data_IF_217899157665
#
_entry.id   IF_217899157665
#
_cell.length_a   1.000
_cell.length_b   1.000
_cell.length_c   1.000
_cell.angle_alpha   90.00
_cell.angle_beta   90.00
_cell.angle_gamma   90.00
#
_symmetry.space_group_name_H-M   'P 1'
#
loop_
_entity.id
_entity.type
_entity.pdbx_description
1 polymer ?
#
# COMPACT_ATOMS: atom_id res chain seq x y z
N UNK A 1 -15.79 -53.99 34.12
CA UNK A 1 -16.55 -53.53 33.08
C UNK A 1 -17.52 -52.08 33.57
N UNK A 2 -16.68 -50.98 32.93
CA UNK A 2 -17.35 -49.62 32.11
C UNK A 2 -16.41 -48.71 31.53
N UNK A 3 -16.82 -48.10 30.12
CA UNK A 3 -16.05 -47.85 29.43
C UNK A 3 -15.25 -46.37 29.95
N UNK A 4 -13.50 -46.16 29.63
CA UNK A 4 -13.55 -44.76 28.67
C UNK A 4 -14.44 -43.73 28.46
N UNK A 5 -14.66 -42.57 29.33
CA UNK A 5 -14.98 -41.48 28.78
C UNK A 5 -14.17 -40.51 28.92
N UNK A 6 -13.44 -40.01 27.99
CA UNK A 6 -12.21 -39.23 27.51
C UNK A 6 -12.99 -38.01 27.06
N UNK A 7 -13.20 -36.58 27.04
CA UNK A 7 -12.89 -35.56 26.39
C UNK A 7 -14.02 -34.67 27.06
N UNK A 8 -14.43 -33.56 27.72
CA UNK A 8 -15.17 -32.03 27.26
C UNK A 8 -14.10 -30.71 27.89
N UNK A 9 -12.77 -30.75 27.22
CA UNK A 9 -12.51 -29.68 28.00
C UNK A 9 -13.16 -28.41 26.63
N UNK A 10 -13.80 -27.92 26.64
CA UNK A 10 -14.45 -26.63 26.00
C UNK A 10 -13.80 -25.69 25.56
N UNK A 11 -13.49 -25.78 23.97
CA UNK A 11 -12.19 -25.50 23.25
C UNK A 11 -13.11 -23.57 22.89
N UNK A 12 -13.46 -22.82 24.26
CA UNK A 12 -13.88 -21.73 24.07
C UNK A 12 -13.46 -20.75 23.57
N UNK A 13 -12.30 -20.58 23.96
CA UNK A 13 -10.85 -19.74 24.01
C UNK A 13 -10.44 -19.75 22.75
N UNK A 14 -9.98 -20.99 22.20
CA UNK A 14 -9.77 -21.12 20.97
C UNK A 14 -10.57 -20.01 19.72
N UNK A 15 -11.78 -20.64 19.83
CA UNK A 15 -12.46 -19.64 18.42
C UNK A 15 -12.92 -18.27 18.59
N UNK A 16 -12.59 -17.81 19.97
CA UNK A 16 -12.48 -16.30 20.45
C UNK A 16 -11.18 -15.76 19.92
N UNK A 17 -10.39 -16.56 20.46
CA UNK A 17 -9.01 -16.19 19.56
C UNK A 17 -8.82 -15.60 18.23
N UNK A 18 -9.11 -17.36 17.53
CA UNK A 18 -9.26 -17.42 16.06
C UNK A 18 -9.99 -16.44 15.48
N UNK A 19 -11.44 -15.38 15.78
CA UNK A 19 -11.85 -14.73 15.44
C UNK A 19 -11.09 -13.19 15.53
N UNK A 20 -10.58 -12.78 16.92
CA UNK A 20 -9.78 -11.68 16.97
C UNK A 20 -8.48 -11.13 16.06
N UNK A 21 -7.82 -12.78 15.71
CA UNK A 21 -6.96 -12.77 14.78
C UNK A 21 -7.33 -12.88 13.29
N UNK A 22 -8.38 -13.07 13.06
CA UNK A 22 -8.95 -12.45 11.86
C UNK A 22 -8.92 -11.81 11.40
N UNK A 23 -9.88 -11.02 12.33
CA UNK A 23 -10.26 -9.44 12.00
C UNK A 23 -9.51 -8.42 12.04
N UNK A 24 -8.13 -8.80 12.70
CA UNK A 24 -6.97 -8.03 12.80
C UNK A 24 -5.81 -7.96 11.54
N UNK A 25 -5.83 -9.25 10.88
CA UNK A 25 -5.41 -9.89 9.87
C UNK A 25 -5.93 -9.58 8.55
N UNK A 26 -7.00 -9.29 8.20
CA UNK A 26 -7.40 -9.03 6.99
C UNK A 26 -6.94 -7.55 6.26
N UNK A 27 -5.94 -7.85 5.14
CA UNK A 27 -5.65 -6.52 4.60
C UNK A 27 -6.68 -5.74 4.06
N UNK A 28 -6.81 -4.42 3.98
CA UNK A 28 -7.90 -3.33 3.64
C UNK A 28 -7.45 -3.18 2.01
N UNK A 29 -8.21 -2.59 1.40
CA UNK A 29 -7.93 -2.21 0.40
C UNK A 29 -8.37 -0.85 0.31
N UNK A 30 -6.81 -0.01 -0.54
CA UNK A 30 -6.98 0.88 -0.59
C UNK A 30 -6.61 1.72 -2.39
N UNK A 31 -7.67 2.58 -2.77
CA UNK A 31 -7.03 2.90 -3.75
C UNK A 31 -6.19 3.82 -4.19
N UNK A 32 -4.81 3.86 -5.18
CA UNK A 32 -4.33 4.87 -5.67
C UNK A 32 -4.65 5.30 -7.47
N UNK A 33 -4.48 6.27 -7.37
CA UNK A 33 -4.41 6.91 -8.74
C UNK A 33 -3.13 7.25 -9.01
N UNK A 34 -2.32 6.32 -9.61
CA UNK A 34 -1.48 6.31 -10.40
C UNK A 34 -1.43 7.34 -11.85
N UNK A 35 -2.61 7.20 -12.47
CA UNK A 35 -2.63 8.66 -13.57
C UNK A 35 -2.34 10.07 -12.69
N UNK A 36 -3.14 10.72 -11.86
CA UNK A 36 -3.00 11.61 -11.49
C UNK A 36 -0.96 11.73 -10.99
N UNK A 37 -0.82 10.97 -10.21
CA UNK A 37 0.98 10.88 -9.93
C UNK A 37 1.72 11.23 -10.57
N UNK A 38 1.53 10.16 -12.25
CA UNK A 38 2.41 10.41 -13.53
C UNK A 38 2.23 11.97 -13.84
N UNK A 39 0.93 12.71 -13.92
CA UNK A 39 0.57 13.88 -14.43
C UNK A 39 1.25 14.96 -13.29
N UNK A 40 1.36 14.25 -12.21
CA UNK A 40 2.03 15.15 -11.49
C UNK A 40 3.21 15.49 -11.70
N UNK A 41 3.89 14.43 -11.79
CA UNK A 41 5.19 14.29 -12.00
C UNK A 41 6.04 14.89 -13.36
N UNK A 42 5.13 15.03 -14.79
CA UNK A 42 5.55 15.71 -15.51
C UNK A 42 5.07 17.19 -15.73
N UNK A 43 4.11 17.45 -14.77
CA UNK A 43 4.10 18.75 -14.72
C UNK A 43 5.27 19.33 -14.01
N UNK A 44 5.62 18.83 -12.92
CA UNK A 44 7.16 19.26 -12.13
C UNK A 44 8.24 19.11 -12.96
N UNK A 45 8.48 18.19 -14.23
CA UNK A 45 9.50 18.20 -14.76
C UNK A 45 9.22 18.97 -16.32
N UNK A 46 8.16 19.36 -16.50
CA UNK A 46 8.16 20.09 -18.04
C UNK A 46 8.67 21.55 -17.79
N UNK A 47 8.55 22.17 -16.48
CA UNK A 47 9.05 23.42 -15.82
C UNK A 47 10.79 23.02 -15.95
N UNK A 48 11.11 22.02 -16.06
CA UNK A 48 12.51 21.98 -16.40
C UNK A 48 12.98 21.67 -17.90
N UNK A 49 13.93 22.24 -18.55
CA UNK A 49 14.40 21.96 -19.71
C UNK A 49 16.10 20.87 -19.60
N UNK A 50 15.06 19.54 -19.50
CA UNK A 50 15.96 18.73 -19.32
C UNK A 50 16.38 17.81 -20.75
N UNK A 51 17.79 17.27 -21.17
CA UNK A 51 18.08 16.19 -21.86
C UNK A 51 17.70 15.09 -21.96
N UNK A 52 17.70 14.41 -22.88
CA UNK A 52 16.65 13.09 -22.98
C UNK A 52 17.73 12.21 -21.55
N UNK A 53 18.97 12.36 -21.59
CA UNK A 53 19.48 11.43 -20.52
C UNK A 53 18.79 12.01 -19.37
N UNK A 54 19.22 13.27 -18.61
CA UNK A 54 18.35 13.65 -17.70
C UNK A 54 16.73 13.18 -17.30
N UNK A 55 15.78 13.30 -18.01
CA UNK A 55 14.91 12.98 -18.95
C UNK A 55 14.23 11.11 -17.91
N UNK A 56 15.51 10.57 -19.03
CA UNK A 56 15.68 9.03 -18.47
C UNK A 56 16.00 9.16 -16.92
N UNK A 57 17.17 9.64 -16.48
CA UNK A 57 17.52 9.56 -15.23
C UNK A 57 16.68 9.80 -14.21
N UNK A 58 15.47 11.10 -14.50
CA UNK A 58 14.75 11.40 -13.67
C UNK A 58 13.52 10.39 -13.52
N UNK A 59 12.82 10.27 -14.83
CA UNK A 59 12.06 9.02 -14.65
C UNK A 59 12.24 7.66 -13.56
N UNK A 60 13.75 7.06 -14.16
CA UNK A 60 14.22 5.78 -13.38
C UNK A 60 14.18 6.31 -11.79
N UNK A 61 14.45 7.54 -11.40
CA UNK A 61 14.46 7.63 -10.28
C UNK A 61 13.13 7.95 -9.59
N UNK A 62 12.18 8.29 -10.41
CA UNK A 62 10.62 8.57 -9.73
C UNK A 62 10.30 7.60 -9.47
N UNK A 63 10.21 6.50 -10.49
CA UNK A 63 9.71 4.77 -10.59
C UNK A 63 10.21 4.11 -9.39
N UNK A 64 11.66 4.23 -8.82
CA UNK A 64 12.20 3.89 -7.56
C UNK A 64 11.57 4.43 -6.30
N UNK A 65 11.18 5.89 -6.81
CA UNK A 65 11.00 6.27 -5.60
C UNK A 65 9.30 5.99 -5.18
N UNK A 66 8.75 5.72 -6.17
CA UNK A 66 6.96 5.32 -6.35
C UNK A 66 6.70 4.04 -5.87
N UNK A 67 7.61 3.06 -6.75
CA UNK A 67 7.46 1.51 -6.06
C UNK A 67 7.85 1.22 -4.42
N UNK A 68 9.17 2.05 -3.52
CA UNK A 68 9.43 2.08 -2.42
C UNK A 68 8.46 2.76 -1.02
N UNK A 69 7.63 3.79 -2.10
CA UNK A 69 6.68 4.21 -1.43
C UNK A 69 5.12 3.32 -1.09
N UNK A 70 5.40 2.59 -2.13
CA UNK A 70 3.76 1.76 -2.14
C UNK A 70 4.44 0.67 -1.57
N UNK A 71 5.63 0.41 -1.28
CA UNK A 71 5.94 -0.72 -0.45
C UNK A 71 5.83 -0.88 1.08
N UNK A 72 6.44 0.48 1.24
CA UNK A 72 6.87 0.86 2.87
C UNK A 72 5.28 0.86 3.10
N UNK A 73 4.05 1.94 2.26
CA UNK A 73 2.87 1.71 2.87
C UNK A 73 1.99 0.59 3.04
N UNK A 74 2.49 -0.03 1.84
CA UNK A 74 1.57 -2.18 2.36
C UNK A 74 2.02 -2.35 3.56
N UNK A 75 3.39 -2.14 4.02
CA UNK A 75 3.73 -3.12 5.01
C UNK A 75 3.72 -2.08 6.52
N UNK A 76 3.81 -0.79 6.46
CA UNK A 76 3.04 -0.55 7.44
C UNK A 76 2.04 -0.47 7.76
N UNK A 77 0.89 -0.74 6.62
CA UNK A 77 -0.88 -0.19 6.91
C UNK A 77 -1.11 -1.60 6.79
N UNK A 78 -0.85 -2.93 6.61
CA UNK A 78 -0.61 -4.01 5.86
C UNK A 78 -2.31 -3.86 5.11
N UNK A 79 -2.11 -3.21 4.04
CA UNK A 79 -3.15 -2.95 2.14
C UNK A 79 -2.73 -3.54 2.18
N UNK A 80 -3.63 -3.98 0.69
CA UNK A 80 -3.30 -4.07 -0.67
C UNK A 80 -3.99 -2.32 -1.55
N UNK A 81 -3.19 -2.00 -2.40
CA UNK A 81 -3.10 -1.34 -2.85
C UNK A 81 -3.84 -1.40 -3.98
N UNK A 82 -4.94 -1.09 -4.92
CA UNK A 82 -4.84 -0.68 -5.88
C UNK A 82 -5.11 -0.10 -6.80
N UNK A 83 -5.02 0.26 -8.43
CA UNK A 83 -5.10 1.50 -8.74
C UNK A 83 -6.14 1.67 -9.12
N UNK A 84 -6.50 2.84 -9.32
CA UNK A 84 -7.98 3.86 -9.23
C UNK A 84 -9.03 3.06 -10.57
N UNK A 85 -8.71 3.11 -11.50
CA UNK A 85 -9.55 2.62 -12.69
C UNK A 85 -10.43 1.50 -12.49
N UNK A 86 -9.68 0.62 -11.29
CA UNK A 86 -10.41 -0.48 -11.21
C UNK A 86 -11.43 -0.66 -9.96
N UNK A 87 -11.18 0.99 -9.45
CA UNK A 87 -12.01 0.49 -7.94
C UNK A 87 -13.35 1.78 -8.05
N UNK A 88 -14.31 0.67 -8.61
CA UNK A 88 -15.76 0.99 -8.65
C UNK A 88 -16.56 1.39 -6.75
N UNK A 89 -16.17 1.15 -6.16
CA UNK A 89 -16.65 0.47 -4.71
C UNK A 89 -16.00 1.08 -3.78
N UNK A 90 -15.33 2.58 -3.65
CA UNK A 90 -14.56 3.69 -2.98
C UNK A 90 -14.18 2.57 -1.78
N UNK A 91 -12.75 2.47 -2.31
CA UNK A 91 -11.81 2.35 -1.37
C UNK A 91 -11.04 3.42 -1.01
N UNK A 92 -10.50 3.81 0.30
CA UNK A 92 -10.05 4.55 0.87
C UNK A 92 -8.60 5.15 -0.19
N UNK A 93 -8.98 6.92 -0.81
CA UNK A 93 -8.04 7.13 -1.25
C UNK A 93 -6.43 7.47 -0.56
N UNK A 94 -5.79 6.64 -0.83
CA UNK A 94 -3.85 7.24 -0.54
C UNK A 94 -3.21 7.91 -1.45
N UNK A 95 -3.88 8.31 -2.18
CA UNK A 95 -3.26 8.89 -3.58
C UNK A 95 -1.59 10.06 -2.72
N UNK A 96 -3.07 11.16 -2.10
CA UNK A 96 -2.06 12.51 -1.75
C UNK A 96 -0.57 11.81 -0.73
N UNK A 97 -0.96 10.91 0.28
CA UNK A 97 0.08 10.50 1.08
C UNK A 97 1.37 9.56 0.20
N UNK A 98 1.08 8.89 -0.32
CA UNK A 98 2.29 8.32 -1.54
C UNK A 98 2.59 9.45 -2.38
N UNK A 99 2.28 9.91 -2.50
CA UNK A 99 2.65 11.30 -3.57
C UNK A 99 3.66 12.22 -2.81
N UNK A 100 3.12 12.37 -1.38
CA UNK A 100 4.13 13.20 -0.40
C UNK A 100 5.35 12.78 0.04
N UNK A 101 5.20 11.45 -0.14
CA UNK A 101 6.36 10.48 0.37
C UNK A 101 7.37 10.57 -1.33
N UNK A 102 6.89 10.19 -2.26
CA UNK A 102 7.60 10.20 -3.31
C UNK A 102 8.17 11.31 -3.43
N UNK A 103 7.26 12.84 -3.24
CA UNK A 103 8.09 14.38 -3.23
C UNK A 103 8.99 14.30 -2.20
N UNK A 104 8.92 13.83 -1.12
CA UNK A 104 10.09 13.79 0.26
C UNK A 104 11.15 12.40 -0.77
N UNK A 105 11.18 11.81 -1.21
CA UNK A 105 12.18 10.98 -1.76
C UNK A 105 12.76 11.51 -2.95
N UNK A 106 12.50 12.25 -3.91
CA UNK A 106 13.02 12.94 -5.02
C UNK A 106 13.66 14.28 -4.25
N UNK A 107 13.38 14.70 -3.77
CA UNK A 107 13.78 16.53 -3.01
C UNK A 107 15.10 15.67 -2.03
N UNK A 108 15.78 14.23 -2.46
CA UNK A 108 16.49 13.87 -1.29
C UNK A 108 16.17 13.89 0.25
N UNK A 109 16.03 12.52 0.72
CA UNK A 109 15.51 12.38 2.12
C UNK A 109 16.70 13.54 3.14
N UNK A 110 16.32 14.23 3.82
CA UNK A 110 17.17 15.05 4.87
C UNK A 110 17.55 13.69 6.18
#
# INVERSE_FOLDING_TARGET
MCHRCSRAFRPATSAFLSRVVLEYSTPRVVAFDMKKTLDSFMDSVSQKQLTEAQSKALSDRFNDALEKSLAEYQQQHHVVILVSPAVVQGAPDVTRNIQHDIARRMKGEQ
#
